data_IF_424053157685
#
_entry.id   IF_424053157685
#
_cell.length_a   1.000
_cell.length_b   1.000
_cell.length_c   1.000
_cell.angle_alpha   90.00
_cell.angle_beta   90.00
_cell.angle_gamma   90.00
#
_symmetry.space_group_name_H-M   'P 1'
#
loop_
_entity.id
_entity.type
_entity.pdbx_description
1 polymer ?
#
# COMPACT_ATOMS: atom_id res chain seq x y z
N UNK A 1 -30.18 20.67 -40.49
CA UNK A 1 -30.48 20.82 -39.13
C UNK A 1 -30.45 19.95 -37.74
N UNK A 2 -31.18 18.60 -38.32
CA UNK A 2 -31.13 17.89 -37.39
C UNK A 2 -29.71 16.54 -37.41
N UNK A 3 -28.98 16.62 -38.56
CA UNK A 3 -27.67 16.05 -38.56
C UNK A 3 -26.58 16.37 -38.07
N UNK A 4 -26.72 18.10 -37.80
CA UNK A 4 -25.91 19.17 -37.70
C UNK A 4 -26.11 18.77 -35.71
N UNK A 5 -27.34 18.66 -35.56
CA UNK A 5 -27.47 18.16 -34.03
C UNK A 5 -26.96 17.20 -33.04
N UNK A 6 -27.12 16.07 -34.33
CA UNK A 6 -26.65 14.43 -33.99
C UNK A 6 -25.45 14.44 -33.76
N UNK A 7 -24.53 15.09 -34.69
CA UNK A 7 -22.74 15.52 -34.83
C UNK A 7 -22.35 16.26 -33.94
N UNK A 8 -23.31 17.11 -33.09
CA UNK A 8 -22.82 17.67 -32.11
C UNK A 8 -22.91 17.16 -30.54
N UNK A 9 -23.68 16.47 -30.49
CA UNK A 9 -24.06 15.32 -29.70
C UNK A 9 -23.48 14.10 -29.49
N UNK A 10 -23.02 13.92 -30.76
CA UNK A 10 -21.74 12.64 -30.78
C UNK A 10 -20.22 13.15 -30.27
N UNK A 11 -19.71 14.28 -30.62
CA UNK A 11 -18.53 15.15 -30.36
C UNK A 11 -18.70 14.58 -28.86
N UNK A 12 -20.10 15.72 -28.22
CA UNK A 12 -20.09 15.89 -26.73
C UNK A 12 -19.77 14.93 -26.00
N UNK A 13 -20.24 13.62 -26.41
CA UNK A 13 -20.26 11.93 -25.50
C UNK A 13 -18.51 11.74 -26.08
N UNK A 14 -18.14 11.87 -27.10
CA UNK A 14 -16.67 11.29 -26.99
C UNK A 14 -15.73 12.38 -26.54
N UNK A 15 -15.65 13.64 -25.51
CA UNK A 15 -15.15 14.52 -24.82
C UNK A 15 -15.24 13.81 -23.18
N UNK A 16 -16.40 13.25 -23.09
CA UNK A 16 -16.54 12.84 -21.78
C UNK A 16 -15.71 11.76 -21.52
N UNK A 17 -15.52 11.06 -22.46
CA UNK A 17 -14.45 9.77 -22.01
C UNK A 17 -13.25 10.00 -21.71
N UNK A 18 -12.29 11.14 -21.45
CA UNK A 18 -10.97 11.67 -21.99
C UNK A 18 -10.69 11.91 -20.27
N UNK A 19 -11.11 11.59 -19.16
CA UNK A 19 -10.14 12.03 -17.97
C UNK A 19 -10.28 10.96 -17.27
N UNK A 20 -9.99 9.59 -17.69
CA UNK A 20 -9.94 8.27 -16.78
C UNK A 20 -8.11 8.25 -16.77
N UNK A 21 -7.33 9.22 -15.78
CA UNK A 21 -5.87 8.91 -15.36
C UNK A 21 -5.78 7.49 -14.79
N UNK A 22 -4.50 6.90 -15.49
CA UNK A 22 -4.41 5.45 -15.02
C UNK A 22 -3.88 5.37 -13.57
N UNK A 23 -4.45 4.72 -12.81
CA UNK A 23 -3.76 4.74 -11.21
C UNK A 23 -2.89 4.20 -11.15
N UNK A 24 -2.49 5.43 -10.70
CA UNK A 24 -1.07 6.05 -10.08
C UNK A 24 -0.10 4.13 -9.29
N UNK A 25 -1.10 4.21 -8.22
CA UNK A 25 -1.01 2.68 -7.39
C UNK A 25 -1.74 1.60 -7.64
N UNK A 26 -1.31 0.18 -7.66
CA UNK A 26 -2.39 -0.74 -7.61
C UNK A 26 -2.66 -0.79 -5.98
N UNK A 27 -4.21 -0.75 -6.11
CA UNK A 27 -4.61 -0.73 -4.59
C UNK A 27 -5.71 -2.18 -4.20
N UNK A 28 -5.84 -3.05 -5.44
CA UNK A 28 -6.53 -4.66 -5.62
C UNK A 28 -7.65 -3.94 -4.71
N UNK A 29 -8.02 -4.88 -3.46
CA UNK A 29 -9.75 -4.49 -3.00
C UNK A 29 -8.71 -4.70 -1.71
N UNK A 30 -7.89 -3.17 -1.07
CA UNK A 30 -7.53 -3.04 -0.11
C UNK A 30 -8.72 -2.49 0.86
N UNK A 31 -9.91 -1.85 0.23
CA UNK A 31 -10.62 -1.07 1.01
C UNK A 31 -11.92 -1.98 1.45
N UNK A 32 -12.01 -2.73 0.36
CA UNK A 32 -12.95 -4.27 1.08
C UNK A 32 -12.58 -4.66 1.91
N UNK A 33 -10.97 -5.33 1.97
CA UNK A 33 -11.02 -6.54 2.94
C UNK A 33 -10.42 -5.28 4.35
N UNK A 34 -10.06 -4.25 4.66
CA UNK A 34 -10.19 -3.70 5.38
C UNK A 34 -11.65 -2.68 5.89
N UNK A 35 -12.32 -2.47 5.15
CA UNK A 35 -14.04 -2.97 5.43
C UNK A 35 -14.51 -3.96 6.17
N UNK A 36 -14.18 -4.83 6.08
CA UNK A 36 -14.36 -6.75 6.49
C UNK A 36 -14.00 -6.58 7.70
N UNK A 37 -12.35 -6.32 7.79
CA UNK A 37 -11.78 -6.37 8.88
C UNK A 37 -11.72 -5.47 10.34
N UNK A 38 -12.56 -3.92 9.99
CA UNK A 38 -13.80 -3.15 10.36
C UNK A 38 -14.33 -3.53 11.13
N UNK A 39 -15.31 -4.43 10.54
CA UNK A 39 -16.70 -4.71 11.18
C UNK A 39 -16.29 -6.12 12.14
N UNK A 40 -15.42 -7.09 11.42
CA UNK A 40 -14.82 -8.21 12.05
C UNK A 40 -13.61 -8.45 11.74
N UNK A 41 -12.89 -8.17 13.09
CA UNK A 41 -11.73 -8.13 13.25
C UNK A 41 -11.37 -9.79 13.26
N UNK A 42 -12.03 -11.10 13.23
CA UNK A 42 -11.64 -12.21 12.89
C UNK A 42 -10.97 -12.60 11.70
N UNK A 43 -11.20 -11.33 10.66
CA UNK A 43 -10.91 -11.03 8.82
C UNK A 43 -9.86 -10.56 8.79
N UNK A 44 -8.95 -10.11 9.96
CA UNK A 44 -7.60 -9.77 9.88
C UNK A 44 -6.78 -10.57 8.44
N UNK A 45 -6.53 -11.91 8.95
CA UNK A 45 -5.95 -12.78 8.39
C UNK A 45 -6.33 -12.22 6.53
N UNK A 46 -6.94 -11.99 6.00
CA UNK A 46 -8.04 -11.72 4.72
C UNK A 46 -7.00 -10.56 4.39
N UNK A 47 -7.02 -9.26 5.06
CA UNK A 47 -6.92 -7.99 4.95
C UNK A 47 -5.21 -8.02 4.73
N UNK A 48 -4.29 -9.24 5.50
CA UNK A 48 -3.02 -8.84 5.64
C UNK A 48 -2.49 -9.81 3.79
N UNK A 49 -3.41 -10.91 3.61
CA UNK A 49 -2.83 -11.43 2.58
C UNK A 49 -3.50 -10.31 1.50
N UNK A 50 -4.50 -9.53 1.35
CA UNK A 50 -4.73 -8.41 0.50
C UNK A 50 -3.28 -7.77 0.34
N UNK A 51 -2.85 -7.13 1.51
CA UNK A 51 -1.73 -6.30 1.45
C UNK A 51 -0.33 -7.14 0.58
N UNK A 52 -0.11 -8.30 1.24
CA UNK A 52 0.95 -9.32 0.34
C UNK A 52 0.76 -9.35 -0.91
N UNK A 53 -0.30 -9.64 -1.17
CA UNK A 53 -0.89 -9.48 -2.82
C UNK A 53 -0.40 -8.55 -3.26
N UNK A 54 -0.76 -7.09 -3.05
CA UNK A 54 -0.51 -5.79 -3.78
C UNK A 54 0.59 -5.44 -3.52
N UNK A 55 1.62 -5.93 -2.59
CA UNK A 55 3.18 -5.72 -2.71
C UNK A 55 3.75 -6.39 -3.69
N UNK A 56 3.47 -7.85 -3.58
CA UNK A 56 3.96 -8.83 -4.71
C UNK A 56 3.88 -8.37 -6.13
N UNK A 57 2.27 -8.40 -6.56
CA UNK A 57 1.95 -7.38 -8.00
C UNK A 57 2.61 -6.37 -8.13
N UNK A 58 2.64 -5.32 -7.27
CA UNK A 58 3.57 -4.05 -7.59
C UNK A 58 5.12 -4.24 -8.34
N UNK A 59 5.77 -5.37 -6.89
CA UNK A 59 6.98 -5.34 -7.44
C UNK A 59 7.11 -6.33 -8.37
N UNK A 60 6.57 -7.43 -9.22
CA UNK A 60 6.75 -8.06 -10.31
C UNK A 60 6.96 -6.99 -11.40
N UNK A 61 5.87 -6.28 -11.51
CA UNK A 61 5.05 -5.10 -12.35
C UNK A 61 5.96 -4.00 -12.68
N UNK A 62 7.03 -4.06 -11.67
CA UNK A 62 8.31 -2.61 -11.19
C UNK A 62 7.43 -0.93 -10.87
N UNK A 63 6.16 -1.47 -10.58
CA UNK A 63 5.25 -0.31 -9.92
C UNK A 63 5.23 -0.22 -8.40
N UNK A 64 5.57 1.05 -8.32
CA UNK A 64 5.46 1.54 -6.85
C UNK A 64 4.67 1.20 -6.14
N UNK A 65 4.95 0.52 -4.67
CA UNK A 65 3.64 0.28 -3.64
C UNK A 65 3.40 1.69 -3.29
N UNK A 66 1.94 1.58 -2.99
CA UNK A 66 1.08 2.52 -2.73
C UNK A 66 1.62 3.11 -1.06
N UNK A 67 2.25 4.53 -0.78
CA UNK A 67 2.67 4.94 0.26
C UNK A 67 1.61 4.29 1.97
N UNK A 68 2.11 3.31 2.94
CA UNK A 68 1.86 3.04 4.11
C UNK A 68 1.69 1.48 4.02
N UNK A 69 1.27 0.88 2.70
CA UNK A 69 1.48 -0.69 2.52
C UNK A 69 2.03 -1.27 3.16
N UNK A 70 3.45 -0.76 2.87
CA UNK A 70 4.64 -1.74 3.22
C UNK A 70 4.94 -1.11 4.93
N UNK A 71 4.34 -0.16 5.19
CA UNK A 71 4.61 0.25 6.89
C UNK A 71 3.12 -0.57 7.54
N UNK A 72 2.25 -0.90 6.77
CA UNK A 72 0.93 -1.59 7.50
C UNK A 72 1.34 -3.11 7.55
N UNK A 73 1.57 -3.67 6.75
CA UNK A 73 2.08 -4.79 6.76
C UNK A 73 3.07 -5.24 7.62
N UNK A 74 4.34 -4.55 7.51
CA UNK A 74 5.47 -5.09 8.59
C UNK A 74 4.59 -5.00 9.99
N UNK A 75 3.84 -3.57 10.55
CA UNK A 75 3.08 -3.71 11.14
C UNK A 75 2.23 -5.39 11.58
N UNK A 76 1.92 -5.73 11.25
CA UNK A 76 1.17 -6.69 11.52
C UNK A 76 2.10 -8.09 11.49
N UNK A 77 3.04 -7.65 10.00
CA UNK A 77 4.01 -9.24 10.46
C UNK A 77 4.75 -9.07 12.21
N UNK A 78 5.30 -7.99 12.37
CA UNK A 78 5.63 -7.36 14.13
C UNK A 78 4.75 -8.08 15.48
N UNK A 79 3.37 -7.60 14.86
CA UNK A 79 2.67 -8.35 15.81
C UNK A 79 2.66 -9.38 15.90
N UNK A 80 2.45 -10.25 14.48
CA UNK A 80 2.83 -11.96 14.91
C UNK A 80 4.01 -12.30 15.19
N UNK A 81 4.77 -11.56 15.77
CA UNK A 81 6.00 -12.27 16.46
C UNK A 81 7.35 -12.42 15.09
N UNK A 82 6.83 -11.66 13.76
CA UNK A 82 7.97 -11.87 12.40
C UNK A 82 8.40 -10.57 12.44
N UNK A 83 9.35 -10.45 13.40
CA UNK A 83 10.19 -8.88 13.84
C UNK A 83 11.42 -9.18 12.82
N UNK A 84 11.64 -9.82 12.18
CA UNK A 84 12.90 -9.75 11.13
C UNK A 84 12.19 -9.24 9.81
N UNK A 85 11.18 -9.76 9.44
CA UNK A 85 10.51 -9.91 8.10
C UNK A 85 9.71 -8.34 8.41
N UNK A 86 9.10 -8.25 9.39
CA UNK A 86 8.37 -6.54 9.94
C UNK A 86 9.81 -5.29 9.38
N UNK A 87 10.87 -5.41 9.72
CA UNK A 87 11.99 -4.78 9.42
C UNK A 87 12.18 -4.43 8.25
N UNK A 88 12.31 -5.57 7.39
CA UNK A 88 12.26 -5.94 6.06
C UNK A 88 11.19 -4.57 5.61
N UNK A 89 10.05 -4.92 5.74
CA UNK A 89 8.76 -4.17 5.20
C UNK A 89 9.20 -2.60 5.81
N UNK A 90 9.40 -1.98 6.81
CA UNK A 90 9.30 -0.91 7.25
C UNK A 90 10.90 -0.49 6.33
N UNK A 91 11.88 -1.05 6.22
CA UNK A 91 13.07 -0.61 5.20
C UNK A 91 12.48 0.12 4.12
N UNK A 92 11.50 -0.99 3.48
CA UNK A 92 11.20 -1.00 1.96
C UNK A 92 10.36 0.38 2.23
N UNK A 93 9.90 0.79 3.14
CA UNK A 93 8.64 1.91 3.15
C UNK A 93 9.37 3.45 3.37
N UNK A 94 10.52 3.13 4.26
CA UNK A 94 11.56 4.23 4.23
C UNK A 94 11.99 4.35 3.34
N UNK A 95 12.49 3.64 2.23
CA UNK A 95 13.17 3.82 1.51
C UNK A 95 12.43 4.09 0.02
N UNK A 96 11.10 3.86 -0.14
CA UNK A 96 10.00 4.49 -1.17
C UNK A 96 9.19 5.99 -0.69
N UNK A 97 9.04 6.37 0.43
CA UNK A 97 8.50 6.74 0.91
C UNK A 97 9.67 7.86 2.17
N UNK A 98 10.73 8.60 1.39
CA UNK A 98 11.60 9.83 2.49
C UNK A 98 10.88 10.48 3.60
N UNK A 99 9.61 10.64 3.31
CA UNK A 99 8.44 11.31 3.91
C UNK A 99 8.27 10.60 5.73
N UNK A 100 8.13 9.19 5.50
CA UNK A 100 7.78 8.33 6.04
C UNK A 100 9.06 7.80 7.41
N UNK A 101 9.97 8.30 6.83
CA UNK A 101 11.34 7.92 7.19
C UNK A 101 11.78 8.00 9.16
N UNK A 102 11.15 8.76 9.69
CA UNK A 102 11.10 8.98 10.76
C UNK A 102 10.74 7.74 11.84
N UNK A 103 9.32 7.51 11.14
CA UNK A 103 8.35 6.86 11.97
C UNK A 103 9.22 5.17 11.57
N UNK A 104 9.49 5.30 10.51
CA UNK A 104 9.75 3.93 10.42
C UNK A 104 10.93 3.25 10.83
N UNK A 105 12.21 4.44 11.04
CA UNK A 105 13.40 3.65 12.04
C UNK A 105 12.57 3.79 13.18
N UNK A 106 11.88 4.69 13.72
CA UNK A 106 11.39 3.79 15.08
C UNK A 106 10.44 2.66 14.96
N UNK A 107 9.47 2.23 14.19
CA UNK A 107 9.58 0.93 13.88
C UNK A 107 10.21 0.08 13.53
N UNK A 108 11.55 0.10 13.08
CA UNK A 108 12.39 -0.84 12.85
C UNK A 108 13.14 -0.91 14.54
N UNK A 109 13.55 0.06 15.08
CA UNK A 109 14.19 0.03 16.14
C UNK A 109 13.30 -0.62 17.47
N UNK A 110 11.82 -0.84 17.30
CA UNK A 110 11.06 -1.28 17.52
C UNK A 110 11.08 -2.77 17.73
N UNK A 111 10.55 -3.35 16.26
CA UNK A 111 11.13 -4.39 15.79
C UNK A 111 12.26 -5.24 16.66
N UNK A 112 13.22 -4.92 16.02
CA UNK A 112 14.56 -5.48 16.59
C UNK A 112 14.87 -5.68 18.38
N UNK A 113 14.32 -4.84 18.99
CA UNK A 113 14.17 -4.98 20.29
C UNK A 113 13.31 -6.07 20.65
N UNK A 114 12.14 -6.18 20.06
CA UNK A 114 11.34 -7.44 19.98
C UNK A 114 11.98 -8.53 19.45
N UNK A 115 12.88 -8.61 18.61
CA UNK A 115 13.55 -10.04 18.17
C UNK A 115 15.00 -10.29 19.28
N UNK A 116 15.01 -9.42 19.97
CA UNK A 116 15.93 -9.75 21.21
C UNK A 116 17.78 -9.36 20.00
N UNK A 117 17.42 -8.91 18.93
CA UNK A 117 18.81 -8.37 18.60
C UNK A 117 19.18 -6.84 18.68
N UNK A 118 20.79 -6.51 19.06
CA UNK A 118 21.04 -4.92 19.79
C UNK A 118 19.98 -4.28 18.94
N UNK A 119 19.60 -3.14 19.15
CA UNK A 119 19.89 -2.06 18.30
C UNK A 119 21.25 -1.63 17.89
N UNK A 120 20.93 -1.62 16.03
CA UNK A 120 22.21 -0.77 15.83
C UNK A 120 22.27 0.52 15.63
N UNK A 121 22.97 1.23 16.14
CA UNK A 121 23.41 2.54 16.38
C UNK A 121 23.71 3.04 15.02
N UNK A 122 22.55 2.89 13.87
CA UNK A 122 22.95 3.10 12.87
C UNK A 122 22.33 4.48 12.04
N UNK A 123 21.14 5.10 13.29
CA UNK A 123 20.14 6.39 12.50
C UNK A 123 20.00 7.20 13.73
N UNK A 124 21.59 7.90 14.32
CA UNK A 124 21.38 8.88 14.95
C UNK A 124 21.89 10.18 14.11
#
# INVERSE_FOLDING_TARGET
MRVHRLLLAALSLLLLSACVAPAKYSWGNYDGTLYTYYKDPTRLDAHVAEMESIIRSSEQTSRKVAPGIYAEYGYFLMQNGKAGAAVTQFEKEKTNWPESAQLMSSMIRLAEAQSGKPVTARDQ
#
